data_IF_548163790526
#
_entry.id   IF_548163790526
#
_cell.length_a   1.000
_cell.length_b   1.000
_cell.length_c   1.000
_cell.angle_alpha   90.00
_cell.angle_beta   90.00
_cell.angle_gamma   90.00
#
_symmetry.space_group_name_H-M   'P 1'
#
loop_
_entity.id
_entity.type
_entity.pdbx_description
1 polymer ?
#
# COMPACT_ATOMS: atom_id res chain seq x y z
N UNK A 1 20.52 -1.50 -24.78
CA UNK A 1 19.47 -1.89 -24.99
C UNK A 1 18.56 -0.49 -25.08
N UNK A 2 18.01 -0.36 -25.76
CA UNK A 2 16.86 1.29 -25.39
C UNK A 2 15.67 0.72 -24.84
N UNK A 3 15.38 1.18 -23.22
CA UNK A 3 14.06 0.84 -22.65
C UNK A 3 13.55 2.23 -22.84
N UNK A 4 12.14 1.78 -23.24
CA UNK A 4 11.20 2.93 -23.52
C UNK A 4 11.06 4.07 -22.40
N UNK A 5 11.54 5.60 -22.70
CA UNK A 5 10.96 6.21 -22.56
C UNK A 5 9.73 6.82 -22.79
N UNK A 6 8.60 6.09 -22.81
CA UNK A 6 7.30 6.56 -23.35
C UNK A 6 6.01 6.51 -21.99
N UNK A 7 6.13 7.81 -21.44
CA UNK A 7 5.73 7.55 -20.53
C UNK A 7 5.91 9.06 -18.84
N UNK A 8 6.72 10.03 -19.58
CA UNK A 8 6.36 11.32 -18.54
C UNK A 8 5.70 10.58 -17.48
N UNK A 9 5.50 10.92 -16.18
CA UNK A 9 5.06 10.72 -15.20
C UNK A 9 3.98 11.77 -14.81
N UNK A 10 2.76 11.56 -15.14
CA UNK A 10 1.70 12.74 -15.17
C UNK A 10 1.11 12.75 -13.86
N UNK A 11 0.54 14.31 -13.03
CA UNK A 11 0.22 14.72 -12.25
C UNK A 11 -1.11 15.53 -12.32
N UNK A 12 -2.18 14.31 -11.37
CA UNK A 12 -3.28 14.97 -11.38
C UNK A 12 -3.92 16.11 -10.19
N UNK A 13 -3.53 17.71 -10.36
CA UNK A 13 -3.29 18.44 -9.19
C UNK A 13 -5.11 18.97 -9.19
N UNK A 14 -5.03 18.72 -8.15
CA UNK A 14 -6.89 19.10 -7.01
C UNK A 14 -7.07 19.71 -6.03
N UNK A 15 -6.93 21.37 -6.35
CA UNK A 15 -7.05 22.65 -5.54
C UNK A 15 -8.32 22.16 -4.38
N UNK A 16 -8.32 21.64 -3.27
CA UNK A 16 -9.29 21.54 -2.12
C UNK A 16 -9.23 22.46 -1.28
N UNK A 17 -10.32 23.56 -1.44
CA UNK A 17 -10.64 24.41 -0.39
C UNK A 17 -11.32 23.88 1.19
N UNK A 18 -10.57 24.35 2.00
CA UNK A 18 -11.39 23.62 3.40
C UNK A 18 -12.34 25.41 3.77
N UNK A 19 -13.20 24.89 4.91
CA UNK A 19 -14.42 25.65 5.20
C UNK A 19 -13.45 27.01 5.93
N UNK A 20 -12.35 27.09 6.24
CA UNK A 20 -11.87 28.51 7.24
C UNK A 20 -10.69 29.21 6.24
N UNK A 21 -10.82 28.77 4.68
CA UNK A 21 -10.24 29.34 3.39
C UNK A 21 -8.75 28.36 3.46
N UNK A 22 -7.96 27.98 4.17
CA UNK A 22 -7.10 26.92 3.52
C UNK A 22 -7.30 26.05 2.02
N UNK A 23 -6.12 25.94 0.79
CA UNK A 23 -6.25 25.63 0.17
C UNK A 23 -5.00 23.75 0.07
N UNK A 24 -5.89 22.93 0.36
CA UNK A 24 -4.81 22.16 0.10
C UNK A 24 -4.61 21.60 -1.95
N UNK A 25 -3.27 21.05 -1.86
CA UNK A 25 -3.37 20.69 -3.31
C UNK A 25 -3.30 19.06 -3.54
N UNK A 26 -4.18 18.46 -3.28
CA UNK A 26 -3.67 16.91 -3.71
C UNK A 26 -3.42 16.80 -5.06
N UNK A 27 -2.34 16.17 -5.24
CA UNK A 27 -1.97 15.72 -5.87
C UNK A 27 -1.63 14.59 -6.16
N UNK A 28 -2.49 13.75 -7.21
CA UNK A 28 -1.83 12.47 -7.26
C UNK A 28 -1.06 12.05 -8.49
N UNK A 29 0.07 11.53 -8.14
CA UNK A 29 0.73 10.49 -9.75
C UNK A 29 -0.38 9.63 -10.58
N UNK A 30 -0.04 10.13 -11.66
CA UNK A 30 -0.68 8.81 -12.44
C UNK A 30 0.35 8.00 -13.05
N UNK A 31 0.38 6.70 -11.92
CA UNK A 31 1.08 5.77 -12.10
C UNK A 31 0.69 4.55 -12.87
N UNK A 32 1.35 4.12 -13.56
CA UNK A 32 0.85 2.34 -14.35
C UNK A 32 1.07 1.73 -13.50
N UNK A 33 0.89 0.27 -13.18
CA UNK A 33 1.76 -1.07 -12.10
C UNK A 33 2.66 -1.27 -12.42
N UNK A 34 3.06 -1.28 -13.38
CA UNK A 34 4.39 -1.28 -13.94
C UNK A 34 5.46 -0.45 -13.21
N UNK A 35 5.72 0.80 -12.96
CA UNK A 35 5.84 1.87 -12.11
C UNK A 35 6.37 1.17 -10.68
N UNK A 36 5.55 0.11 -10.25
CA UNK A 36 6.08 -0.75 -9.43
C UNK A 36 7.26 -1.30 -9.06
N UNK A 37 7.12 -1.90 -10.42
CA UNK A 37 8.84 -2.36 -10.70
C UNK A 37 10.26 -1.73 -10.70
N UNK A 38 9.51 -0.24 -11.04
CA UNK A 38 11.08 0.89 -11.48
C UNK A 38 11.28 1.11 -9.47
N UNK A 39 10.31 0.94 -8.87
CA UNK A 39 10.66 1.18 -7.64
C UNK A 39 11.35 0.51 -7.12
N UNK A 40 11.15 -1.04 -6.92
CA UNK A 40 11.76 -1.63 -6.39
C UNK A 40 13.24 -2.54 -6.74
N UNK A 41 13.24 -1.83 -8.76
CA UNK A 41 14.35 -1.72 -9.07
C UNK A 41 16.10 -0.34 -8.63
N UNK A 42 14.94 0.63 -8.32
CA UNK A 42 15.73 2.00 -7.77
C UNK A 42 16.07 2.64 -9.25
N UNK A 43 15.12 2.10 -10.48
CA UNK A 43 15.29 3.16 -12.02
C UNK A 43 13.98 3.98 -11.96
N UNK A 44 13.52 4.66 -11.18
CA UNK A 44 12.36 5.84 -11.49
C UNK A 44 12.70 7.03 -12.17
N UNK A 45 11.58 7.73 -12.28
CA UNK A 45 11.46 8.94 -13.11
C UNK A 45 11.53 10.08 -12.34
N UNK A 46 12.98 10.51 -12.30
CA UNK A 46 13.83 11.79 -11.10
C UNK A 46 12.35 12.83 -10.75
N UNK A 47 11.13 12.96 -11.15
CA UNK A 47 10.23 13.90 -11.19
C UNK A 47 9.07 13.26 -10.31
N UNK A 48 9.33 11.88 -10.40
CA UNK A 48 8.60 11.20 -8.83
C UNK A 48 8.97 11.47 -7.94
N UNK A 49 10.72 11.26 -7.70
CA UNK A 49 11.12 11.37 -6.49
C UNK A 49 10.94 13.04 -6.20
N UNK A 50 11.11 14.17 -6.49
CA UNK A 50 10.97 15.03 -6.25
C UNK A 50 9.49 15.90 -5.77
N UNK A 51 8.65 14.81 -6.49
CA UNK A 51 6.94 15.03 -6.07
C UNK A 51 6.88 14.05 -4.67
N UNK A 52 7.74 13.24 -4.20
CA UNK A 52 7.56 12.49 -3.27
C UNK A 52 8.14 13.56 -2.27
N UNK A 53 9.58 14.00 -2.48
CA UNK A 53 10.29 15.10 -1.45
C UNK A 53 9.40 16.43 -1.06
N UNK A 54 8.36 16.75 -1.96
CA UNK A 54 8.13 17.90 -1.93
C UNK A 54 6.66 17.83 -1.42
N UNK A 55 6.25 16.29 -0.68
CA UNK A 55 4.93 15.59 -0.28
C UNK A 55 4.73 15.95 1.11
N UNK A 56 3.59 16.19 1.80
CA UNK A 56 3.06 16.22 3.43
C UNK A 56 2.95 14.62 3.88
N UNK A 57 2.14 13.64 3.26
CA UNK A 57 1.36 13.02 3.58
C UNK A 57 1.39 12.01 2.41
N UNK A 58 1.14 10.49 3.11
CA UNK A 58 0.81 9.00 2.41
C UNK A 58 -0.46 8.26 2.38
N UNK A 59 -1.39 8.54 1.33
CA UNK A 59 -2.64 7.60 1.35
C UNK A 59 -2.44 6.62 0.37
N UNK A 60 -1.98 5.58 0.78
CA UNK A 60 -2.11 4.59 0.59
C UNK A 60 -2.75 3.51 0.32
N UNK A 61 -3.60 2.79 -0.82
CA UNK A 61 -4.62 1.95 -0.83
C UNK A 61 -4.00 1.05 -1.28
N UNK A 62 -4.61 -0.24 -0.66
CA UNK A 62 -4.30 -1.37 -0.91
C UNK A 62 -5.29 -2.67 -1.21
N UNK A 63 -5.51 -3.20 -1.88
CA UNK A 63 -6.45 -3.73 -2.79
C UNK A 63 -6.31 -5.41 -2.71
N UNK A 64 -7.04 -6.46 -2.07
CA UNK A 64 -6.78 -7.63 -1.99
C UNK A 64 -5.34 -8.04 -1.51
N UNK A 65 -4.87 -8.53 -0.52
CA UNK A 65 -3.40 -8.95 -0.08
C UNK A 65 -3.46 -10.33 0.17
N UNK A 66 -3.03 -11.25 -0.45
CA UNK A 66 -3.02 -12.61 0.00
C UNK A 66 -2.38 -12.78 1.52
N UNK A 67 -2.83 -13.55 2.32
CA UNK A 67 -1.75 -13.84 3.38
C UNK A 67 -0.87 -14.32 3.44
N UNK A 68 0.29 -13.26 3.80
CA UNK A 68 1.67 -13.46 3.35
C UNK A 68 2.84 -13.81 4.74
N UNK A 69 3.22 -14.90 5.25
CA UNK A 69 3.94 -15.11 6.59
C UNK A 69 5.61 -15.23 5.29
N UNK A 70 6.67 -14.39 5.79
CA UNK A 70 7.73 -14.68 4.96
C UNK A 70 8.10 -16.07 5.79
N UNK A 71 7.97 -16.95 4.91
CA UNK A 71 8.12 -18.75 5.30
C UNK A 71 10.07 -18.33 5.60
N UNK A 72 10.32 -19.10 6.75
CA UNK A 72 11.81 -19.55 6.38
C UNK A 72 12.32 -20.60 5.31
N UNK A 73 11.74 -19.88 4.29
CA UNK A 73 12.65 -20.84 3.09
C UNK A 73 14.04 -20.93 3.30
N UNK A 74 14.56 -19.74 3.55
CA UNK A 74 16.06 -19.09 4.33
C UNK A 74 16.29 -20.21 5.35
N UNK A 75 15.62 -20.87 6.21
CA UNK A 75 16.05 -21.98 7.26
C UNK A 75 16.35 -23.24 6.45
N UNK A 76 15.55 -23.36 5.43
CA UNK A 76 16.06 -24.98 5.02
C UNK A 76 16.96 -25.07 4.10
N UNK A 77 17.39 -24.24 3.85
CA UNK A 77 18.60 -24.04 2.53
C UNK A 77 20.23 -23.71 3.65
N UNK A 78 19.46 -23.58 5.19
CA UNK A 78 20.86 -23.48 6.30
C UNK A 78 21.11 -24.95 7.41
N UNK A 79 19.81 -25.63 6.84
CA UNK A 79 19.90 -26.62 7.66
C UNK A 79 20.02 -28.59 7.26
N UNK A 80 20.08 -28.05 5.39
CA UNK A 80 20.33 -29.78 4.77
C UNK A 80 21.79 -29.52 4.25
N UNK A 81 22.74 -28.54 4.62
CA UNK A 81 24.03 -28.94 4.14
C UNK A 81 25.40 -28.60 5.38
N UNK A 82 25.03 -29.06 6.52
CA UNK A 82 26.45 -29.36 7.39
C UNK A 82 27.10 -30.57 6.77
N UNK A 83 27.03 -31.01 6.17
CA UNK A 83 27.72 -32.10 5.38
C UNK A 83 28.66 -32.47 4.06
N UNK A 84 28.34 -31.33 3.51
CA UNK A 84 29.17 -31.31 2.33
C UNK A 84 29.63 -29.60 1.75
N UNK A 85 31.13 -29.84 1.75
CA UNK A 85 32.38 -28.93 0.89
C UNK A 85 32.11 -29.36 0.04
N UNK A 86 30.81 -28.99 -0.78
CA UNK A 86 30.19 -29.43 -2.64
C UNK A 86 30.30 -27.70 -2.73
N UNK A 87 31.11 -27.03 -3.61
CA UNK A 87 30.33 -26.07 -4.51
C UNK A 87 29.65 -24.40 -3.95
N UNK A 88 30.15 -23.74 -3.59
CA UNK A 88 30.57 -22.22 -3.57
C UNK A 88 29.99 -21.89 -4.60
N UNK A 89 30.09 -22.50 -5.92
CA UNK A 89 29.90 -21.89 -7.15
C UNK A 89 28.39 -22.26 -7.59
N UNK A 90 27.97 -23.46 -7.15
CA UNK A 90 26.28 -23.92 -6.86
C UNK A 90 25.75 -22.82 -6.39
N UNK A 91 26.57 -22.74 -5.03
CA UNK A 91 25.69 -21.72 -4.03
C UNK A 91 25.73 -20.49 -4.50
N UNK A 92 26.32 -19.67 -5.62
CA UNK A 92 26.13 -18.61 -6.17
C UNK A 92 25.47 -18.81 -7.03
N UNK A 93 25.06 -19.55 -7.87
CA UNK A 93 24.31 -19.73 -9.30
C UNK A 93 22.99 -19.64 -8.14
N UNK A 94 22.75 -20.32 -7.68
CA UNK A 94 20.94 -20.37 -6.56
C UNK A 94 20.67 -18.96 -5.82
N UNK A 95 22.04 -18.69 -5.42
CA UNK A 95 21.87 -17.31 -5.28
C UNK A 95 21.63 -16.31 -6.36
N UNK A 96 22.33 -15.53 -7.45
CA UNK A 96 22.35 -15.71 -8.67
C UNK A 96 21.09 -16.07 -9.25
N UNK A 97 20.06 -17.22 -9.31
CA UNK A 97 19.06 -17.23 -9.54
C UNK A 97 17.94 -16.32 -8.40
N UNK A 98 18.04 -16.20 -7.38
CA UNK A 98 17.51 -15.45 -6.46
C UNK A 98 17.88 -14.07 -6.42
N UNK A 99 17.68 -13.71 -7.74
CA UNK A 99 17.48 -12.46 -8.22
C UNK A 99 15.79 -11.98 -7.90
N UNK A 100 15.75 -11.29 -7.20
CA UNK A 100 14.32 -11.06 -7.00
C UNK A 100 13.56 -10.57 -8.27
N UNK A 101 12.63 -11.33 -8.33
CA UNK A 101 11.85 -11.16 -9.91
C UNK A 101 10.86 -9.95 -8.89
N UNK A 102 10.40 -9.27 -9.75
CA UNK A 102 9.14 -8.71 -9.21
C UNK A 102 8.25 -9.34 -9.86
N UNK A 103 7.81 -9.86 -11.05
CA UNK A 103 6.86 -10.55 -11.46
C UNK A 103 6.42 -11.60 -10.59
N UNK A 104 7.47 -12.14 -9.89
CA UNK A 104 6.71 -13.69 -9.22
C UNK A 104 6.93 -12.84 -7.43
N UNK A 105 7.31 -11.63 -7.12
CA UNK A 105 7.16 -11.34 -5.67
C UNK A 105 6.25 -11.21 -5.30
N UNK A 106 5.18 -11.91 -3.52
CA UNK A 106 4.04 -11.07 -3.78
C UNK A 106 3.62 -10.15 -2.89
N UNK A 107 2.66 -9.85 -3.50
CA UNK A 107 1.78 -7.99 -3.18
C UNK A 107 2.18 -7.70 -2.41
N UNK A 108 2.06 -8.52 -0.94
CA UNK A 108 2.65 -7.48 0.25
C UNK A 108 3.97 -7.43 0.50
N UNK A 109 4.81 -8.16 0.00
CA UNK A 109 6.50 -7.60 -0.11
C UNK A 109 6.63 -6.38 -1.24
N UNK A 110 5.57 -6.81 -2.98
CA UNK A 110 5.69 -4.94 -3.44
C UNK A 110 5.47 -3.85 -2.51
N UNK A 111 3.85 -4.15 -1.94
CA UNK A 111 3.54 -2.80 -0.56
C UNK A 111 4.26 -2.59 0.43
N UNK A 112 5.13 -3.35 1.00
CA UNK A 112 5.97 -3.16 1.84
C UNK A 112 7.29 -2.55 1.60
N UNK A 113 8.29 -3.01 -0.24
CA UNK A 113 9.28 -2.36 -0.38
C UNK A 113 8.90 -0.69 -0.93
N UNK A 114 7.81 -0.48 -1.81
CA UNK A 114 7.12 0.62 -2.11
C UNK A 114 6.98 1.80 -0.61
N UNK A 115 6.24 1.42 0.20
CA UNK A 115 6.59 1.70 1.65
C UNK A 115 7.65 2.17 2.36
N UNK A 116 8.42 1.41 2.13
CA UNK A 116 10.15 1.22 2.87
C UNK A 116 10.28 2.86 1.99
N UNK A 117 10.06 2.64 1.16
CA UNK A 117 10.80 3.26 -0.15
C UNK A 117 10.19 4.93 -0.26
N UNK A 118 8.87 5.06 0.21
CA UNK A 118 8.53 6.11 0.23
C UNK A 118 8.95 6.94 1.40
N UNK A 119 8.57 6.28 2.54
CA UNK A 119 9.45 6.25 3.79
C UNK A 119 10.38 7.35 4.13
N UNK A 120 11.77 6.68 3.23
CA UNK A 120 13.48 6.93 2.41
C UNK A 120 12.74 8.21 2.27
N UNK A 121 12.34 8.38 1.20
CA UNK A 121 12.37 9.58 0.36
C UNK A 121 11.68 11.21 1.09
N UNK A 122 10.13 10.82 1.53
CA UNK A 122 9.63 11.80 2.40
C UNK A 122 9.97 11.86 3.70
N UNK A 123 10.60 11.14 4.40
CA UNK A 123 10.98 11.62 5.80
C UNK A 123 9.83 11.03 6.44
N UNK A 124 9.42 11.68 7.98
CA UNK A 124 8.83 11.59 9.03
C UNK A 124 7.57 12.59 8.71
N UNK A 125 6.43 11.63 8.09
CA UNK A 125 5.63 12.09 7.27
C UNK A 125 4.49 11.13 7.72
N UNK A 126 3.02 11.97 8.29
CA UNK A 126 1.79 11.09 8.60
C UNK A 126 1.27 10.18 7.27
N UNK A 127 1.07 8.96 7.55
CA UNK A 127 0.65 7.54 6.57
C UNK A 127 -0.82 7.29 6.72
N UNK A 128 -1.63 7.19 6.19
CA UNK A 128 -2.69 6.23 6.01
C UNK A 128 -2.87 5.31 4.93
N UNK A 129 -2.82 3.89 5.27
CA UNK A 129 -2.93 2.82 4.74
C UNK A 129 -4.17 2.28 4.93
N UNK A 130 -4.99 2.26 3.47
CA UNK A 130 -5.99 2.33 3.21
C UNK A 130 -6.57 0.80 2.64
N UNK A 131 -7.68 -0.20 3.20
CA UNK A 131 -7.85 -1.43 2.59
C UNK A 131 -9.04 -1.22 1.86
N UNK A 132 -9.10 -1.06 0.87
CA UNK A 132 -9.87 -1.17 -0.35
C UNK A 132 -11.04 -2.29 -0.27
N UNK A 133 -12.31 -2.44 -0.28
CA UNK A 133 -13.54 -3.25 -0.65
C UNK A 133 -13.72 -3.93 0.51
N UNK A 134 -13.57 -3.12 1.46
CA UNK A 134 -14.01 -3.63 3.42
C UNK A 134 -15.24 -4.07 3.38
N UNK A 135 -16.39 -3.70 2.44
CA UNK A 135 -17.37 -4.43 2.47
C UNK A 135 -17.74 -5.90 2.01
N UNK A 136 -16.57 -6.54 1.19
CA UNK A 136 -16.65 -8.16 1.28
C UNK A 136 -15.31 -8.91 2.27
N UNK A 137 -14.78 -7.77 3.50
CA UNK A 137 -13.99 -8.44 4.47
C UNK A 137 -14.63 -8.81 5.85
N UNK A 138 -15.74 -9.40 5.86
CA UNK A 138 -16.62 -9.44 6.85
C UNK A 138 -16.19 -10.56 8.23
N UNK A 139 -14.93 -11.00 7.95
CA UNK A 139 -14.54 -11.60 9.10
C UNK A 139 -13.59 -11.04 10.12
N UNK A 140 -13.30 -10.34 10.08
CA UNK A 140 -12.17 -9.07 11.03
C UNK A 140 -13.12 -8.21 12.08
N UNK A 141 -12.79 -8.87 12.83
CA UNK A 141 -13.64 -7.68 14.00
C UNK A 141 -12.89 -6.45 14.26
N UNK A 142 -11.39 -5.87 13.22
CA UNK A 142 -10.92 -4.64 13.64
C UNK A 142 -10.23 -4.34 12.49
N UNK A 143 -9.85 -3.10 12.16
CA UNK A 143 -8.73 -3.36 10.83
C UNK A 143 -7.36 -3.64 11.21
N UNK A 144 -6.72 -3.96 12.74
CA UNK A 144 -6.01 -3.69 13.06
C UNK A 144 -5.40 -5.42 12.64
N UNK A 145 -6.50 -5.76 13.07
CA UNK A 145 -6.88 -7.60 13.39
C UNK A 145 -6.75 -8.20 11.66
N UNK A 146 -7.34 -7.17 10.42
CA UNK A 146 -6.58 -7.86 9.36
C UNK A 146 -5.42 -7.27 8.81
N UNK A 147 -4.70 -6.32 9.12
CA UNK A 147 -3.28 -6.36 9.40
C UNK A 147 -2.48 -6.68 9.96
N UNK A 148 -2.65 -7.27 10.76
CA UNK A 148 -1.87 -8.57 11.85
C UNK A 148 -2.39 -9.82 11.12
N UNK A 149 -3.05 -10.06 10.38
CA UNK A 149 -3.57 -11.86 9.93
C UNK A 149 -2.98 -11.57 8.76
N UNK A 150 -3.31 -10.67 7.99
CA UNK A 150 -2.75 -10.97 6.57
C UNK A 150 -1.51 -10.43 5.80
N UNK A 151 -1.35 -9.23 6.68
CA UNK A 151 0.08 -8.49 5.93
C UNK A 151 0.93 -7.99 7.63
N UNK A 152 1.18 -9.03 8.68
CA UNK A 152 1.97 -8.77 9.66
C UNK A 152 3.51 -7.67 9.22
N UNK A 153 4.09 -7.95 8.06
CA UNK A 153 5.63 -7.34 7.97
C UNK A 153 4.69 -5.55 7.23
N UNK A 154 4.17 -5.27 7.15
CA UNK A 154 3.39 -4.23 6.76
C UNK A 154 3.03 -3.69 8.04
N UNK A 155 2.39 -4.35 8.61
CA UNK A 155 1.36 -3.68 9.96
C UNK A 155 2.85 -3.78 10.86
N UNK A 156 3.64 -4.25 11.02
CA UNK A 156 4.53 -3.91 12.15
C UNK A 156 5.93 -2.66 11.68
N UNK A 157 6.26 -3.15 10.20
CA UNK A 157 6.78 -1.75 9.89
C UNK A 157 6.19 -0.32 9.55
N UNK A 158 5.27 0.33 9.28
CA UNK A 158 4.33 0.82 9.56
C UNK A 158 4.31 1.38 11.16
N UNK A 159 4.02 0.69 12.23
CA UNK A 159 3.89 0.87 13.20
C UNK A 159 5.32 1.51 13.80
N UNK A 160 6.37 1.03 13.19
CA UNK A 160 7.45 1.45 14.21
C UNK A 160 8.19 1.89 13.35
N UNK A 161 7.84 2.80 12.20
CA UNK A 161 8.76 3.52 11.20
C UNK A 161 7.87 4.98 10.93
N UNK A 162 6.78 5.06 11.31
CA UNK A 162 5.79 6.52 11.17
C UNK A 162 5.35 6.58 12.49
N UNK A 163 5.99 7.83 13.00
CA UNK A 163 5.28 8.36 14.27
C UNK A 163 3.53 8.65 14.23
N UNK A 164 3.36 9.22 13.43
CA UNK A 164 1.96 9.30 12.81
C UNK A 164 1.45 8.91 11.70
N UNK A 165 0.68 7.52 11.77
CA UNK A 165 -0.22 6.08 11.13
C UNK A 165 -1.60 6.32 11.34
N UNK A 166 -2.42 5.79 10.55
CA UNK A 166 -3.56 5.29 10.62
C UNK A 166 -4.02 4.26 9.96
N UNK A 167 -4.62 2.93 9.96
CA UNK A 167 -4.96 2.13 9.15
C UNK A 167 -6.55 2.15 9.46
N UNK A 168 -6.95 2.01 7.73
CA UNK A 168 -9.09 1.78 7.51
C UNK A 168 -8.97 0.98 6.21
N UNK A 169 -10.64 0.90 6.32
CA UNK A 169 -10.64 -0.06 5.46
C UNK A 169 -12.04 1.40 4.71
N UNK A 170 -12.13 0.43 3.36
CA UNK A 170 -12.79 1.61 2.76
C UNK A 170 -13.72 0.72 1.68
N UNK A 171 -14.92 1.34 1.86
CA UNK A 171 -16.14 0.73 1.21
C UNK A 171 -16.35 2.07 0.65
N UNK A 172 -16.18 1.89 -0.94
CA UNK A 172 -16.41 3.43 -1.50
C UNK A 172 -17.31 2.97 -2.35
N UNK A 173 -18.64 1.45 -2.41
CA UNK A 173 -19.88 1.18 -2.79
C UNK A 173 -20.80 0.68 -2.39
N UNK A 174 -19.91 0.40 -0.94
CA UNK A 174 -21.18 -0.33 0.06
C UNK A 174 -21.17 -1.69 -0.29
N UNK A 175 -21.47 -2.20 -1.06
CA UNK A 175 -21.35 -3.50 -1.83
C UNK A 175 -21.23 -3.98 -3.34
N UNK A 176 -20.56 -5.51 -3.43
CA UNK A 176 -20.33 -5.24 -5.21
C UNK A 176 -22.06 -5.65 -5.81
N UNK A 177 -21.92 -4.98 -7.05
CA UNK A 177 -23.33 -4.89 -7.30
C UNK A 177 -24.02 -6.41 -7.95
N UNK A 178 -23.45 -7.49 -7.62
CA UNK A 178 -23.68 -8.92 -7.87
C UNK A 178 -24.71 -9.55 -6.76
N UNK A 179 -24.50 -8.61 -5.26
CA UNK A 179 -25.22 -9.65 -4.65
C UNK A 179 -26.44 -8.92 -4.51
N UNK A 180 -27.62 -9.78 -4.93
CA UNK A 180 -28.69 -9.34 -4.65
C UNK A 180 -29.40 -9.23 -2.91
N UNK A 181 -29.56 -8.32 -2.93
CA UNK A 181 -30.18 -7.84 -1.46
C UNK A 181 -30.34 -6.83 -0.53
N UNK A 182 -29.17 -6.09 -1.10
CA UNK A 182 -28.65 -4.83 -0.37
C UNK A 182 -29.30 -4.03 -1.09
N UNK A 183 -30.13 -3.08 -0.56
CA UNK A 183 -31.28 -1.63 -0.99
C UNK A 183 -30.00 -0.61 -1.03
N UNK A 184 -29.09 -0.79 -1.98
CA UNK A 184 -27.92 0.47 -2.16
C UNK A 184 -28.87 1.97 -2.32
N UNK A 185 -30.29 1.94 -3.03
CA UNK A 185 -30.52 3.27 -3.21
C UNK A 185 -30.78 3.68 -1.78
N UNK A 186 -31.61 2.67 -0.53
CA UNK A 186 -31.70 3.44 0.61
C UNK A 186 -30.74 3.56 1.54
N UNK A 187 -29.27 2.75 1.47
CA UNK A 187 -28.39 3.27 1.58
C UNK A 187 -27.67 4.72 1.16
N UNK A 188 -28.26 5.39 -0.19
CA UNK A 188 -27.32 5.98 -0.95
C UNK A 188 -28.28 7.43 -0.42
N UNK A 189 -29.69 7.10 -0.30
CA UNK A 189 -30.54 8.46 0.41
C UNK A 189 -29.84 8.52 1.83
N UNK A 190 -29.37 7.49 3.00
CA UNK A 190 -29.46 7.84 4.41
C UNK A 190 -27.99 8.69 4.10
N UNK A 191 -27.07 8.58 2.87
CA UNK A 191 -25.62 8.80 3.83
C UNK A 191 -24.57 7.91 3.43
N UNK A 192 -25.35 6.69 3.76
CA UNK A 192 -24.44 5.03 4.24
C UNK A 192 -24.39 4.28 3.20
N UNK A 193 -23.98 4.36 2.43
CA UNK A 193 -23.99 3.78 1.05
C UNK A 193 -22.23 3.99 1.49
N UNK A 194 -21.49 4.44 1.16
CA UNK A 194 -20.00 4.63 1.41
C UNK A 194 -19.73 5.10 2.62
N UNK A 195 -18.72 4.39 3.15
CA UNK A 195 -18.35 4.41 4.50
C UNK A 195 -16.39 3.80 4.67
N UNK A 196 -16.19 4.42 5.92
CA UNK A 196 -14.37 4.51 6.19
C UNK A 196 -14.29 3.65 7.28
N UNK A 197 -13.54 2.66 7.54
CA UNK A 197 -13.93 1.53 8.61
C UNK A 197 -12.47 1.87 9.54
N UNK A 198 -11.87 1.82 10.59
CA UNK A 198 -11.08 2.01 11.92
C UNK A 198 -11.45 0.77 12.73
N UNK A 199 -12.79 1.44 13.40
CA UNK A 199 -13.16 0.19 14.62
C UNK A 199 -14.56 0.40 14.85
N UNK A 200 -15.73 1.57 13.71
CA UNK A 200 -16.17 1.51 13.59
C UNK A 200 -16.82 1.84 12.20
N UNK A 201 -18.16 2.02 11.38
CA UNK A 201 -18.31 2.91 10.04
C UNK A 201 -18.39 4.34 10.24
N UNK A 202 -17.98 4.95 9.80
CA UNK A 202 -17.45 6.52 9.50
C UNK A 202 -18.27 6.92 7.51
N UNK A 203 -19.32 7.53 7.83
CA UNK A 203 -20.06 8.00 6.98
C UNK A 203 -19.48 9.18 6.24
N UNK A 204 -17.93 9.40 5.85
CA UNK A 204 -17.28 10.34 5.60
C UNK A 204 -15.62 10.15 5.06
N UNK A 205 -15.84 9.82 3.94
CA UNK A 205 -14.59 9.78 2.92
C UNK A 205 -13.66 10.48 3.04
N UNK A 206 -13.89 11.89 3.51
CA UNK A 206 -12.83 12.15 4.05
C UNK A 206 -11.79 12.05 4.98
N UNK A 207 -12.35 11.23 6.13
CA UNK A 207 -11.59 10.91 7.22
C UNK A 207 -10.10 10.97 7.30
N UNK A 208 -9.67 10.01 5.83
CA UNK A 208 -8.13 9.52 5.82
C UNK A 208 -7.57 11.07 5.05
N UNK A 209 -7.83 11.94 4.65
CA UNK A 209 -7.60 13.16 4.29
C UNK A 209 -7.15 14.05 5.20
N UNK A 210 -8.79 14.21 5.91
CA UNK A 210 -8.44 14.88 7.18
C UNK A 210 -7.47 14.90 8.54
N UNK A 211 -6.75 13.06 8.30
CA UNK A 211 -5.89 12.93 9.61
C UNK A 211 -4.70 13.28 8.63
N UNK A 212 -4.48 13.26 6.80
CA UNK A 212 -3.42 13.39 6.87
C UNK A 212 -2.96 15.30 6.73
N UNK A 213 -4.01 15.64 6.65
CA UNK A 213 -3.64 17.32 6.65
C UNK A 213 -3.94 17.65 7.85
N UNK A 214 -4.63 17.27 9.22
CA UNK A 214 -4.52 17.91 10.49
C UNK A 214 -3.12 17.90 11.12
N UNK A 215 -2.51 19.31 12.02
CA UNK A 215 -1.54 19.42 12.80
C UNK A 215 -1.55 18.13 13.63
#
# INVERSE_FOLDING_TARGET
>A
MGHSTDGETKFIKWPLKKKDGQVIDLIIPDMKGETYHDIINDDFDPKFAEFCKSSQGILFFINNMSRFVLKDHAMKLVKEDDNNAGDKEELKKEADKLKLNVLTMPDVTKNLLVIKYLRKLMGNVKIVLAVSSWDVKENYRSIEDYFKTICPAIYNYVRYNFESYMFCGVSAQGAKYDQPGKDLSSLTEKGQRAYIFTDRKIYDLSTPLEFLISE
#
